data_IF_633791271408
#
_entry.id   IF_633791271408
#
_cell.length_a   1.000
_cell.length_b   1.000
_cell.length_c   1.000
_cell.angle_alpha   90.00
_cell.angle_beta   90.00
_cell.angle_gamma   90.00
#
_symmetry.space_group_name_H-M   'P 1'
#
loop_
_entity.id
_entity.type
_entity.pdbx_description
1 polymer ?
#
# COMPACT_ATOMS: atom_id res chain seq x y z
N UNK A 1 5.95 21.89 9.56
CA UNK A 1 5.13 22.30 8.66
C UNK A 1 4.79 20.88 8.13
N UNK A 2 3.04 20.39 7.91
CA UNK A 2 2.75 19.41 7.51
C UNK A 2 2.01 19.35 6.16
N UNK A 3 2.19 20.83 5.69
CA UNK A 3 1.96 20.49 4.14
C UNK A 3 3.26 20.50 3.36
N UNK A 4 3.30 19.41 3.41
CA UNK A 4 4.31 18.79 1.83
C UNK A 4 3.76 17.70 1.41
N UNK A 5 3.84 18.30 -0.12
CA UNK A 5 2.72 17.01 -1.27
C UNK A 5 3.25 16.10 -1.21
N UNK A 6 4.48 15.08 0.27
CA UNK A 6 4.70 13.90 0.46
C UNK A 6 3.56 13.29 1.68
N UNK A 7 2.65 14.50 2.36
CA UNK A 7 1.89 13.62 3.21
C UNK A 7 0.55 13.53 2.75
N UNK A 8 0.37 14.35 1.67
CA UNK A 8 -1.09 14.21 0.51
C UNK A 8 -0.78 12.28 -0.07
N UNK A 9 0.75 12.01 -0.38
CA UNK A 9 0.86 10.70 -1.05
C UNK A 9 0.49 9.74 -0.08
N UNK A 10 1.16 10.06 0.78
CA UNK A 10 0.78 8.72 2.04
C UNK A 10 -0.33 8.83 2.73
N UNK A 11 -1.27 9.80 2.51
CA UNK A 11 -2.56 9.55 3.12
C UNK A 11 -3.43 8.60 2.01
N UNK A 12 -3.42 9.08 0.63
CA UNK A 12 -3.63 8.64 -0.47
C UNK A 12 -3.67 7.24 -0.32
N UNK A 13 -2.26 6.27 -0.01
CA UNK A 13 -1.73 5.88 0.01
C UNK A 13 -2.26 4.61 0.76
N UNK A 14 -2.53 5.01 2.23
CA UNK A 14 -3.68 4.73 3.41
C UNK A 14 -4.91 3.90 2.98
N UNK A 15 -5.11 5.64 2.44
CA UNK A 15 -6.91 5.37 2.16
C UNK A 15 -7.29 4.29 1.37
N UNK A 16 -6.20 4.17 0.26
CA UNK A 16 -6.34 3.06 -0.71
C UNK A 16 -6.18 1.81 -0.24
N UNK A 17 -5.21 1.35 0.66
CA UNK A 17 -4.94 0.46 1.59
C UNK A 17 -6.19 -0.06 2.21
N UNK A 18 -6.91 0.44 2.85
CA UNK A 18 -8.08 0.35 3.51
C UNK A 18 -9.41 -0.11 2.93
N UNK A 19 -9.19 0.85 1.93
CA UNK A 19 -10.20 0.54 0.51
C UNK A 19 -10.01 -0.79 0.08
N UNK A 20 -8.94 -1.34 -0.17
CA UNK A 20 -8.50 -2.85 -0.07
C UNK A 20 -9.09 -3.96 0.50
N UNK A 21 -9.50 -3.52 1.61
CA UNK A 21 -10.26 -4.62 2.80
C UNK A 21 -12.00 -4.99 2.23
N UNK A 22 -12.30 -3.79 1.34
CA UNK A 22 -13.74 -3.97 1.08
C UNK A 22 -13.25 -4.31 -0.40
N UNK A 23 -12.38 -3.76 -1.23
CA UNK A 23 -12.57 -3.79 -2.52
C UNK A 23 -12.02 -5.53 -3.12
N UNK A 24 -12.43 -6.05 -4.16
CA UNK A 24 -12.41 -7.16 -4.56
C UNK A 24 -10.78 -7.23 -5.37
N UNK A 25 -9.71 -7.91 -5.12
CA UNK A 25 -8.66 -8.21 -6.16
C UNK A 25 -8.91 -9.28 -7.34
N UNK A 26 -9.30 -10.20 -6.76
CA UNK A 26 -10.11 -10.75 -7.77
C UNK A 26 -11.05 -11.83 -7.85
N UNK A 27 -12.03 -11.95 -8.90
CA UNK A 27 -13.31 -12.65 -8.67
C UNK A 27 -13.36 -14.20 -9.53
N UNK A 28 -13.50 -15.45 -8.49
CA UNK A 28 -13.09 -16.59 -9.71
C UNK A 28 -14.32 -17.61 -9.24
N UNK A 29 -14.40 -18.41 -10.16
CA UNK A 29 -15.34 -19.99 -8.94
C UNK A 29 -14.12 -20.56 -8.47
N UNK A 30 -14.56 -21.28 -7.64
CA UNK A 30 -13.42 -22.33 -6.96
C UNK A 30 -14.20 -24.04 -6.96
N UNK A 31 -13.29 -24.81 -6.75
CA UNK A 31 -13.68 -26.09 -7.40
C UNK A 31 -14.69 -26.46 -6.89
N UNK A 32 -14.64 -26.49 -5.52
CA UNK A 32 -15.95 -27.14 -4.52
C UNK A 32 -17.01 -27.06 -4.88
N UNK A 33 -17.26 -25.67 -5.24
CA UNK A 33 -18.39 -24.81 -5.70
C UNK A 33 -18.69 -24.11 -6.78
N UNK A 34 -19.26 -24.57 -7.86
CA UNK A 34 -18.58 -23.94 -8.99
C UNK A 34 -20.43 -22.96 -9.18
N UNK A 35 -20.55 -23.04 -8.46
CA UNK A 35 -22.08 -21.63 -8.13
C UNK A 35 -21.98 -20.41 -7.39
N UNK A 36 -20.38 -20.43 -6.55
CA UNK A 36 -20.56 -19.51 -5.94
C UNK A 36 -19.36 -18.88 -6.05
N UNK A 37 -19.49 -17.43 -6.66
CA UNK A 37 -18.86 -16.54 -7.10
C UNK A 37 -17.57 -16.17 -5.63
N UNK A 38 -16.48 -16.55 -5.39
CA UNK A 38 -15.59 -16.10 -4.19
C UNK A 38 -15.09 -15.04 -4.73
N UNK A 39 -14.79 -14.01 -3.61
CA UNK A 39 -14.38 -12.46 -4.04
C UNK A 39 -13.42 -12.65 -3.28
N UNK A 40 -11.42 -12.62 -3.51
CA UNK A 40 -10.54 -12.17 -3.24
C UNK A 40 -10.43 -11.05 -2.73
N UNK A 41 -10.53 -10.62 -1.67
CA UNK A 41 -9.76 -9.20 -1.10
C UNK A 41 -8.96 -9.34 -0.05
N UNK A 42 -9.05 -8.08 0.43
CA UNK A 42 -7.60 -7.85 1.29
C UNK A 42 -8.07 -8.39 3.04
N UNK A 43 -9.22 -8.55 3.09
CA UNK A 43 -10.20 -9.73 4.05
C UNK A 43 -10.15 -11.34 4.12
N UNK A 44 -9.64 -11.58 3.17
CA UNK A 44 -9.76 -13.07 3.10
C UNK A 44 -9.44 -14.39 3.76
N UNK A 45 -8.20 -13.72 4.71
CA UNK A 45 -7.59 -14.24 5.76
C UNK A 45 -7.36 -13.49 6.72
N UNK A 46 -6.82 -13.76 7.92
CA UNK A 46 -6.75 -12.89 8.80
C UNK A 46 -5.85 -12.36 8.66
N UNK A 47 -4.27 -13.05 8.54
CA UNK A 47 -2.93 -12.83 7.91
C UNK A 47 -2.91 -11.95 6.62
N UNK A 48 -3.59 -11.40 5.66
CA UNK A 48 -4.03 -11.02 4.32
C UNK A 48 -4.56 -9.53 5.31
N UNK A 49 -5.26 -9.41 6.36
CA UNK A 49 -6.47 -8.50 6.33
C UNK A 49 -5.18 -7.71 7.52
N UNK A 50 -4.48 -8.51 8.34
CA UNK A 50 -3.56 -7.73 9.11
C UNK A 50 -2.60 -7.04 8.57
N UNK A 51 -2.14 -7.65 7.19
CA UNK A 51 -1.27 -6.92 6.52
C UNK A 51 -1.40 -5.94 6.12
N UNK A 52 -2.72 -5.77 5.26
CA UNK A 52 -3.20 -4.26 4.94
C UNK A 52 -3.43 -3.42 5.47
N UNK A 53 -3.81 -3.72 6.96
CA UNK A 53 -4.03 -2.95 7.75
C UNK A 53 -2.57 -2.27 8.11
N UNK A 54 -1.64 -3.15 8.81
CA UNK A 54 -0.38 -3.09 8.75
C UNK A 54 0.16 -1.63 7.61
N UNK A 55 -0.30 -2.13 6.33
CA UNK A 55 0.64 -1.07 5.81
C UNK A 55 -0.58 0.34 5.61
N UNK A 56 -1.75 0.13 5.68
CA UNK A 56 -2.12 1.63 5.69
C UNK A 56 -2.20 2.45 6.94
N UNK A 57 -1.82 1.03 8.44
CA UNK A 57 -1.50 2.04 9.59
C UNK A 57 0.27 2.73 9.53
N UNK A 58 0.57 2.01 8.56
CA UNK A 58 2.39 2.36 8.64
C UNK A 58 2.05 3.46 7.49
N UNK A 59 1.36 3.61 6.85
CA UNK A 59 1.23 5.00 5.89
C UNK A 59 0.77 6.38 6.76
N UNK A 60 -0.31 6.00 7.63
CA UNK A 60 -0.38 6.89 8.73
C UNK A 60 0.56 7.43 9.63
N UNK A 61 0.87 6.34 10.03
CA UNK A 61 2.59 6.93 11.14
C UNK A 61 3.36 7.26 10.84
N UNK A 62 3.49 7.34 9.67
CA UNK A 62 4.62 8.00 8.77
C UNK A 62 4.47 9.28 8.45
N UNK A 63 3.00 9.90 8.37
CA UNK A 63 2.90 11.24 8.26
C UNK A 63 2.95 12.07 9.21
N UNK A 64 3.05 11.33 10.84
CA UNK A 64 3.00 12.10 11.95
C UNK A 64 4.35 12.39 12.29
N UNK A 65 5.39 11.53 11.57
CA UNK A 65 6.97 11.08 11.79
C UNK A 65 7.61 12.53 10.79
N UNK A 66 6.85 13.69 10.60
CA UNK A 66 7.45 14.38 9.69
C UNK A 66 8.95 15.20 10.12
N UNK A 67 8.91 15.25 11.68
CA UNK A 67 9.95 15.87 12.29
C UNK A 67 11.51 14.81 11.93
N UNK A 68 11.18 13.48 11.69
CA UNK A 68 12.49 13.02 11.50
C UNK A 68 12.81 12.10 10.14
N UNK A 69 13.01 12.39 9.17
CA UNK A 69 12.83 12.74 7.82
C UNK A 69 13.27 11.14 7.16
N UNK A 70 14.72 10.82 7.58
CA UNK A 70 15.11 9.44 7.45
C UNK A 70 14.39 8.67 7.95
N UNK A 71 13.56 8.94 8.76
CA UNK A 71 13.10 7.65 9.38
C UNK A 71 11.42 7.41 8.67
N UNK A 72 11.14 8.41 8.02
CA UNK A 72 10.15 8.61 7.54
C UNK A 72 10.33 7.97 6.03
N UNK A 73 11.76 8.27 5.53
CA UNK A 73 12.33 7.47 4.07
C UNK A 73 11.77 6.04 4.45
N UNK A 74 12.87 5.38 5.59
CA UNK A 74 12.80 3.87 5.67
C UNK A 74 10.89 3.19 6.14
N UNK A 75 10.29 3.94 6.90
CA UNK A 75 8.99 3.33 7.05
C UNK A 75 8.42 3.42 5.78
N UNK A 76 8.53 4.25 4.87
CA UNK A 76 7.90 4.54 3.61
C UNK A 76 8.66 2.93 2.59
N UNK A 77 9.43 3.24 3.14
CA UNK A 77 9.89 1.76 2.34
C UNK A 77 10.04 0.72 2.77
N UNK A 78 9.99 0.44 3.54
CA UNK A 78 8.83 -0.61 4.37
C UNK A 78 7.51 -0.92 4.42
N UNK A 79 6.51 0.11 4.36
CA UNK A 79 5.39 0.39 3.66
C UNK A 79 5.07 -0.52 2.09
N UNK A 80 6.33 0.14 1.24
CA UNK A 80 6.41 -0.46 0.07
C UNK A 80 6.91 -2.15 0.14
N UNK A 81 7.58 -2.53 0.86
CA UNK A 81 7.74 -3.88 0.60
C UNK A 81 6.99 -4.59 1.26
N UNK A 82 6.14 -4.37 2.11
CA UNK A 82 5.03 -4.81 2.87
C UNK A 82 3.89 -4.80 1.39
N UNK A 83 3.31 -3.90 0.86
CA UNK A 83 2.29 -3.67 -0.37
C UNK A 83 3.23 -4.95 -1.37
N UNK A 84 4.14 -5.11 -1.55
CA UNK A 84 4.92 -5.80 -2.90
C UNK A 84 4.62 -7.24 -2.08
N UNK A 85 4.95 -7.47 -0.85
CA UNK A 85 4.78 -8.84 -0.42
C UNK A 85 3.13 -9.22 -0.36
N UNK A 86 2.06 -8.10 -0.14
CA UNK A 86 0.95 -8.39 0.01
C UNK A 86 0.48 -8.84 -1.87
N UNK A 87 0.91 -8.17 -2.50
CA UNK A 87 0.44 -8.39 -4.16
C UNK A 87 0.66 -9.57 -4.43
N UNK A 88 1.96 -10.55 -3.98
CA UNK A 88 2.88 -11.39 -3.84
C UNK A 88 1.85 -12.27 -4.11
N UNK A 89 1.55 -12.76 -2.28
CA UNK A 89 1.00 -13.60 -1.53
C UNK A 89 -1.04 -13.47 -2.79
N UNK A 90 -1.47 -12.15 -2.53
CA UNK A 90 -2.64 -12.56 -3.70
C UNK A 90 -2.52 -12.91 -5.11
N UNK A 91 -1.57 -12.58 -5.81
CA UNK A 91 -1.16 -13.49 -6.77
C UNK A 91 -1.19 -14.90 -6.57
N UNK A 92 -0.38 -15.41 -5.46
CA UNK A 92 -0.23 -16.84 -5.55
C UNK A 92 -1.30 -17.33 -5.01
N UNK A 93 -2.53 -16.92 -4.46
CA UNK A 93 -4.10 -17.25 -4.14
C UNK A 93 -4.90 -17.31 -5.03
N UNK A 94 -4.50 -16.45 -6.13
CA UNK A 94 -4.89 -16.64 -7.50
C UNK A 94 -5.43 -17.77 -8.50
N UNK A 95 -3.61 -18.51 -8.09
CA UNK A 95 -3.78 -19.65 -8.85
C UNK A 95 -4.07 -20.83 -8.23
N UNK A 96 -5.03 -20.76 -6.71
CA UNK A 96 -5.79 -21.83 -6.48
C UNK A 96 -7.43 -21.59 -6.91
N UNK A 97 -7.42 -20.80 -8.01
CA UNK A 97 -9.18 -20.39 -8.64
C UNK A 97 -8.79 -21.45 -9.69
N UNK A 98 -9.88 -22.17 -10.27
CA UNK A 98 -9.76 -22.59 -11.60
C UNK A 98 -10.35 -22.11 -12.88
N UNK A 99 -11.17 -20.86 -12.77
CA UNK A 99 -11.32 -19.80 -13.30
C UNK A 99 -11.65 -18.39 -12.38
N UNK A 100 -11.75 -17.35 -13.56
CA UNK A 100 -12.08 -16.22 -12.66
C UNK A 100 -11.01 -15.00 -13.32
N UNK A 101 -11.69 -13.31 -12.95
CA UNK A 101 -11.24 -12.37 -13.78
C UNK A 101 -10.46 -11.55 -12.81
N UNK A 102 -9.41 -10.80 -13.00
CA UNK A 102 -8.98 -9.72 -12.32
C UNK A 102 -10.04 -8.91 -11.78
N UNK A 103 -10.66 -8.02 -10.86
CA UNK A 103 -11.61 -6.92 -10.62
C UNK A 103 -11.11 -5.76 -11.61
N UNK A 104 -11.66 -4.82 -11.85
CA UNK A 104 -11.39 -3.47 -12.16
C UNK A 104 -10.84 -2.85 -10.98
N UNK A 105 -11.02 -2.97 -9.83
CA UNK A 105 -10.41 -2.81 -8.61
C UNK A 105 -9.13 -3.43 -8.04
N UNK A 106 -8.52 -4.24 -8.95
CA UNK A 106 -7.26 -4.51 -8.77
C UNK A 106 -5.79 -3.59 -9.04
N UNK A 107 -6.54 -2.93 -9.71
CA UNK A 107 -5.73 -1.12 -10.24
C UNK A 107 -5.40 -0.88 -8.96
N UNK A 108 -6.37 -0.75 -7.92
CA UNK A 108 -6.15 0.44 -6.57
C UNK A 108 -4.40 -0.73 -6.00
N UNK A 109 -4.77 -2.02 -5.83
CA UNK A 109 -3.46 -3.14 -5.55
C UNK A 109 -1.98 -2.05 -6.10
N UNK A 110 -2.26 -1.95 -7.54
CA UNK A 110 -1.03 -1.43 -7.83
C UNK A 110 -0.67 -0.18 -7.85
N UNK A 111 -1.76 0.57 -7.29
CA UNK A 111 -1.44 2.22 -7.58
C UNK A 111 -0.87 2.72 -6.07
N UNK A 112 -1.38 1.46 -5.37
CA UNK A 112 -0.69 1.94 -3.34
C UNK A 112 0.90 2.08 -3.86
N UNK A 113 1.72 1.19 -3.83
CA UNK A 113 2.96 0.98 -4.28
C UNK A 113 3.74 2.25 -5.05
N UNK A 114 3.13 2.67 -5.73
CA UNK A 114 3.24 4.00 -6.86
C UNK A 114 3.16 5.35 -5.76
N UNK A 115 1.98 5.38 -5.49
CA UNK A 115 1.62 6.26 -4.57
C UNK A 115 2.98 6.49 -2.77
N UNK A 116 2.99 5.55 -2.97
CA UNK A 116 4.51 5.32 -1.41
C UNK A 116 5.98 5.82 -2.38
N UNK A 117 6.03 5.36 -3.53
CA UNK A 117 6.70 6.02 -4.08
C UNK A 117 7.04 7.25 -4.81
N UNK A 118 6.01 8.07 -5.37
CA UNK A 118 5.97 9.43 -5.29
C UNK A 118 6.45 10.19 -3.72
N UNK A 119 5.47 9.31 -2.61
CA UNK A 119 6.03 10.41 -1.48
C UNK A 119 7.25 10.15 -1.28
N UNK A 120 8.35 9.21 -1.29
CA UNK A 120 9.86 8.68 -0.90
C UNK A 120 10.33 9.56 -1.74
N UNK A 121 10.57 9.55 -3.20
CA UNK A 121 10.75 10.54 -3.59
C UNK A 121 10.45 12.37 -3.61
N UNK A 122 9.14 12.88 -2.81
CA UNK A 122 9.25 13.77 -2.28
C UNK A 122 10.07 14.39 -0.89
N UNK A 123 10.22 12.80 -0.10
CA UNK A 123 10.74 13.13 1.16
C UNK A 123 11.72 13.29 1.04
N UNK A 124 12.67 12.42 -0.24
CA UNK A 124 14.38 12.53 -0.08
C UNK A 124 14.64 14.11 -0.66
N UNK A 125 13.87 14.63 -1.59
CA UNK A 125 14.23 15.88 -2.12
C UNK A 125 13.94 17.16 -0.86
N UNK A 126 12.73 16.49 -0.05
CA UNK A 126 12.75 18.07 0.76
C UNK A 126 14.03 17.48 2.06
N UNK A 127 14.17 16.67 2.27
CA UNK A 127 15.78 16.33 2.98
C UNK A 127 17.29 16.75 2.71
N UNK A 128 17.39 16.70 1.26
CA UNK A 128 18.25 17.58 0.35
C UNK A 128 18.17 18.79 0.71
N UNK A 129 17.57 19.64 0.59
CA UNK A 129 17.07 20.99 0.58
C UNK A 129 17.44 21.38 1.80
N UNK A 130 17.37 20.95 2.92
CA UNK A 130 17.66 20.54 5.00
C UNK A 130 18.91 21.05 4.51
N UNK A 131 19.52 19.82 4.09
CA UNK A 131 20.68 19.75 4.10
C UNK A 131 21.68 20.43 3.56
N UNK A 132 21.34 21.28 2.34
CA UNK A 132 22.31 22.06 1.94
C UNK A 132 21.98 23.18 1.99
N UNK A 133 20.59 23.99 2.81
CA UNK A 133 20.95 25.04 3.51
C UNK A 133 21.52 24.80 5.27
N UNK A 134 21.79 23.78 5.48
CA UNK A 134 22.63 23.46 6.44
C UNK A 134 24.22 23.49 6.17
N UNK A 135 24.80 23.61 5.16
CA UNK A 135 25.89 23.36 4.82
C UNK A 135 26.76 24.98 4.36
N UNK A 136 25.17 25.91 4.57
CA UNK A 136 25.56 27.76 4.19
C UNK A 136 26.12 28.29 5.58
N UNK A 137 24.77 27.63 6.80
CA UNK A 137 25.32 28.36 7.74
C UNK A 137 26.79 27.93 8.64
#
# INVERSE_FOLDING_TARGET
MIQRIQSVWLLLAGICAFATLKLSFYSGSIPATPEVYDKLNGAENFYLMALTIAVGVLCMVTIFLYQNRPLQIKLSFAAMLLQVLLLILMVNKTKAFESGTFSLTAVVYAAIPVLIFLAIKGIRADEKIVKESNRLR
#
